data_IF_627909082901
#
_entry.id   IF_627909082901
#
_cell.length_a   1.000
_cell.length_b   1.000
_cell.length_c   1.000
_cell.angle_alpha   90.00
_cell.angle_beta   90.00
_cell.angle_gamma   90.00
#
_symmetry.space_group_name_H-M   'P 1'
#
loop_
_entity.id
_entity.type
_entity.pdbx_description
1 polymer ?
#
# COMPACT_ATOMS: atom_id res chain seq x y z
N UNK A 1 -2.93 7.99 -11.97
CA UNK A 1 -3.48 5.95 -12.57
C UNK A 1 -3.75 5.19 -12.02
N UNK A 2 -4.99 4.90 -12.15
CA UNK A 2 -5.62 4.01 -11.13
C UNK A 2 -5.56 2.86 -12.49
N UNK A 3 -5.18 1.30 -11.63
CA UNK A 3 -5.41 0.01 -12.11
C UNK A 3 -6.68 -0.85 -12.31
N UNK A 4 -7.45 -1.40 -13.24
CA UNK A 4 -7.77 -1.84 -13.38
C UNK A 4 -8.02 -3.50 -13.33
N UNK A 5 -6.76 -4.25 -13.98
CA UNK A 5 -6.85 -5.21 -14.55
C UNK A 5 -5.18 -5.79 -14.63
N UNK A 6 -4.39 -6.83 -14.26
CA UNK A 6 -3.57 -7.24 -13.98
C UNK A 6 -3.12 -8.42 -14.43
N UNK A 7 -2.45 -9.11 -15.68
CA UNK A 7 -2.46 -10.05 -16.40
C UNK A 7 -0.61 -10.47 -16.33
N UNK A 8 -0.89 -11.45 -15.97
CA UNK A 8 0.20 -12.67 -15.84
C UNK A 8 0.38 -13.47 -16.86
N UNK A 9 1.29 -13.47 -18.06
CA UNK A 9 1.48 -15.05 -18.56
C UNK A 9 2.84 -15.39 -18.53
N UNK A 10 3.10 -16.45 -18.30
CA UNK A 10 3.96 -17.27 -17.78
C UNK A 10 4.68 -16.79 -16.79
N UNK A 11 4.65 -16.24 -16.09
CA UNK A 11 5.05 -15.55 -14.66
C UNK A 11 5.06 -16.75 -13.20
N UNK A 12 5.93 -16.62 -12.54
CA UNK A 12 6.27 -17.51 -11.53
C UNK A 12 5.35 -18.90 -11.49
N UNK A 13 4.58 -18.66 -10.94
CA UNK A 13 3.64 -19.78 -10.48
C UNK A 13 2.78 -19.92 -11.78
N UNK A 14 2.48 -19.17 -12.36
CA UNK A 14 0.96 -18.96 -13.83
C UNK A 14 1.58 -19.39 -14.93
N UNK A 15 0.77 -20.45 -15.57
CA UNK A 15 1.11 -19.87 -17.04
C UNK A 15 0.24 -18.46 -17.36
N UNK A 16 -1.24 -18.47 -17.29
CA UNK A 16 -1.65 -17.37 -17.02
C UNK A 16 -2.81 -17.33 -15.90
N UNK A 17 -2.53 -15.84 -15.39
CA UNK A 17 -3.68 -15.78 -14.40
C UNK A 17 -3.86 -13.63 -14.74
N UNK A 18 -5.42 -13.66 -14.06
CA UNK A 18 -5.95 -12.29 -13.78
C UNK A 18 -6.64 -12.09 -13.42
N UNK A 19 -6.22 -11.12 -12.21
CA UNK A 19 -6.67 -10.18 -11.40
C UNK A 19 -7.22 -8.58 -11.90
N UNK A 20 -8.62 -9.21 -11.64
CA UNK A 20 -9.22 -7.55 -11.27
C UNK A 20 -9.27 -6.86 -10.21
N UNK A 21 -8.78 -5.31 -10.17
CA UNK A 21 -8.75 -4.86 -9.12
C UNK A 21 -9.45 -3.48 -8.85
N UNK A 22 -9.80 -4.01 -7.59
CA UNK A 22 -10.73 -2.34 -7.05
C UNK A 22 -10.47 -1.50 -7.20
N UNK A 23 -11.09 0.01 -7.49
CA UNK A 23 -10.94 1.13 -7.50
C UNK A 23 -9.95 1.80 -5.96
N UNK A 24 -10.73 1.41 -5.44
CA UNK A 24 -10.07 1.57 -3.76
C UNK A 24 -9.10 0.49 -3.20
N UNK A 25 -9.44 -0.56 -3.05
CA UNK A 25 -8.87 -1.61 -2.28
C UNK A 25 -9.11 -3.11 -3.05
N UNK A 26 -7.92 -3.75 -3.01
CA UNK A 26 -7.38 -5.52 -3.69
C UNK A 26 -7.00 -6.15 -2.42
N UNK A 27 -7.37 -6.89 -1.86
CA UNK A 27 -7.10 -7.83 -1.12
C UNK A 27 -7.22 -8.95 -1.43
N UNK A 28 -6.08 -9.43 -1.29
CA UNK A 28 -5.05 -10.74 -1.33
C UNK A 28 -5.17 -11.24 -0.45
N UNK A 29 -5.74 -12.59 -0.36
CA UNK A 29 -5.77 -13.71 0.83
C UNK A 29 -5.49 -15.29 0.23
N UNK A 30 -4.50 -16.03 1.30
CA UNK A 30 -4.51 -17.11 1.13
C UNK A 30 -3.28 -17.49 2.28
N UNK A 31 -2.63 -19.06 1.66
CA UNK A 31 -1.40 -19.63 2.75
C UNK A 31 -0.05 -19.04 2.12
N UNK A 32 1.00 -18.96 3.17
CA UNK A 32 2.14 -19.10 2.72
C UNK A 32 2.26 -19.53 1.46
N UNK A 33 3.42 -18.89 0.29
CA UNK A 33 3.84 -19.57 -0.85
C UNK A 33 2.56 -19.84 -1.74
N UNK A 34 1.18 -18.98 -1.59
CA UNK A 34 0.06 -19.25 -2.43
C UNK A 34 0.02 -18.84 -3.31
N UNK A 35 1.32 -17.34 -3.68
CA UNK A 35 1.44 -15.96 -4.69
C UNK A 35 1.12 -15.03 -4.46
N UNK A 36 0.77 -14.54 -3.54
CA UNK A 36 0.17 -13.20 -2.83
C UNK A 36 1.61 -12.25 -3.66
N UNK A 37 2.65 -12.44 -2.57
CA UNK A 37 3.59 -11.55 -3.11
C UNK A 37 3.72 -11.35 -4.41
N UNK A 38 3.98 -12.62 -5.28
CA UNK A 38 4.02 -13.08 -6.70
C UNK A 38 3.46 -11.81 -7.28
N UNK A 39 1.80 -11.44 -7.12
CA UNK A 39 0.88 -10.57 -7.77
C UNK A 39 1.43 -9.29 -7.38
N UNK A 40 2.19 -9.12 -6.09
CA UNK A 40 2.26 -7.45 -5.86
C UNK A 40 3.67 -7.38 -6.63
N UNK A 41 4.70 -8.22 -6.48
CA UNK A 41 6.13 -7.53 -7.39
C UNK A 41 5.45 -7.88 -8.94
N UNK A 42 4.44 -8.40 -9.45
CA UNK A 42 4.15 -8.12 -10.92
C UNK A 42 3.78 -6.95 -11.55
N UNK A 43 2.50 -6.53 -10.28
CA UNK A 43 2.57 -5.34 -10.77
C UNK A 43 3.41 -3.91 -10.50
N UNK A 44 4.22 -4.26 -9.45
CA UNK A 44 5.33 -3.87 -9.10
C UNK A 44 6.09 -3.34 -10.38
N UNK A 45 6.84 -4.40 -10.98
CA UNK A 45 7.07 -4.54 -12.71
C UNK A 45 6.20 -3.77 -13.42
N UNK A 46 5.21 -4.21 -13.64
CA UNK A 46 4.41 -3.39 -14.79
C UNK A 46 4.42 -1.83 -14.22
N UNK A 47 4.80 -1.34 -13.31
CA UNK A 47 4.01 0.09 -12.91
C UNK A 47 6.19 0.39 -12.85
N UNK A 48 6.94 -0.06 -12.94
CA UNK A 48 8.40 0.17 -13.34
C UNK A 48 8.51 0.62 -14.75
N UNK A 49 7.39 0.68 -15.53
CA UNK A 49 7.55 1.54 -16.84
C UNK A 49 7.50 2.47 -16.49
N UNK A 50 6.15 3.10 -15.58
CA UNK A 50 6.15 4.37 -15.47
C UNK A 50 7.32 5.19 -14.70
N UNK A 51 7.89 4.88 -13.96
CA UNK A 51 9.10 5.23 -13.68
C UNK A 51 10.26 5.34 -14.35
N UNK A 52 10.71 4.71 -14.74
CA UNK A 52 11.53 4.18 -16.41
C UNK A 52 11.29 5.59 -16.81
N UNK A 53 10.41 6.10 -17.49
CA UNK A 53 9.66 7.14 -18.26
C UNK A 53 9.92 8.62 -17.24
N UNK A 54 9.96 8.34 -16.09
CA UNK A 54 10.11 9.91 -15.65
C UNK A 54 11.54 10.08 -15.24
N UNK A 55 12.26 11.97 -15.33
CA UNK A 55 13.25 12.32 -15.12
C UNK A 55 13.93 11.93 -13.38
N UNK A 56 15.05 11.61 -13.99
CA UNK A 56 16.03 10.69 -12.68
C UNK A 56 15.59 9.76 -11.80
N UNK A 57 14.14 9.00 -11.97
CA UNK A 57 13.56 7.72 -10.98
C UNK A 57 13.73 6.67 -12.22
N UNK A 58 14.79 5.43 -11.08
CA UNK A 58 15.10 3.92 -11.63
C UNK A 58 13.43 3.52 -11.01
N UNK A 59 13.21 2.95 -12.43
CA UNK A 59 12.42 1.71 -12.37
C UNK A 59 13.18 0.19 -11.95
N UNK A 60 11.86 -0.35 -11.13
CA UNK A 60 12.06 -2.31 -11.21
C UNK A 60 12.20 -2.80 -12.40
N UNK A 61 12.95 -4.18 -12.79
CA UNK A 61 12.64 -4.81 -13.53
C UNK A 61 12.75 -6.37 -13.09
N UNK A 62 12.35 -6.85 -14.01
CA UNK A 62 12.02 -8.50 -14.17
C UNK A 62 13.45 -8.74 -13.42
N UNK A 63 13.49 -9.62 -12.30
CA UNK A 63 14.66 -10.48 -11.36
C UNK A 63 15.48 -11.48 -12.67
N UNK A 64 16.44 -11.65 -12.94
CA UNK A 64 17.49 -12.18 -13.13
C UNK A 64 17.30 -13.86 -13.19
N UNK A 65 16.60 -14.19 -12.39
CA UNK A 65 16.18 -15.75 -12.02
C UNK A 65 14.43 -15.38 -11.52
N UNK A 66 13.80 -17.29 -12.21
CA UNK A 66 12.95 -17.15 -11.37
C UNK A 66 11.45 -16.41 -11.83
N UNK A 67 11.54 -15.71 -12.78
CA UNK A 67 10.38 -14.58 -12.80
C UNK A 67 9.59 -15.33 -13.77
N UNK A 68 10.23 -16.74 -14.83
CA UNK A 68 9.39 -17.49 -15.93
C UNK A 68 8.93 -18.29 -15.37
N UNK A 69 7.78 -18.48 -15.78
CA UNK A 69 7.32 -20.05 -15.65
C UNK A 69 8.28 -21.17 -16.00
N UNK A 70 7.99 -22.11 -15.04
CA UNK A 70 8.51 -23.29 -15.30
C UNK A 70 7.73 -24.57 -15.16
N UNK A 71 7.03 -25.30 -16.06
CA UNK A 71 6.62 -26.45 -15.80
C UNK A 71 7.46 -27.72 -16.63
N UNK A 72 7.67 -28.83 -15.28
CA UNK A 72 8.61 -29.46 -15.32
C UNK A 72 10.15 -29.13 -15.22
N UNK A 73 10.33 -29.70 -16.71
CA UNK A 73 12.01 -29.18 -16.66
C UNK A 73 12.08 -28.16 -18.11
N UNK A 74 10.85 -27.44 -18.11
CA UNK A 74 10.78 -26.44 -19.22
C UNK A 74 10.48 -25.10 -18.88
N UNK A 75 11.25 -24.55 -19.20
CA UNK A 75 11.35 -23.02 -18.94
C UNK A 75 10.42 -22.38 -19.98
N UNK A 76 9.61 -21.56 -20.19
CA UNK A 76 8.34 -21.17 -21.16
C UNK A 76 9.41 -20.35 -21.97
N UNK A 77 9.12 -19.57 -23.08
CA UNK A 77 10.29 -19.01 -23.73
C UNK A 77 9.84 -17.33 -23.22
N UNK A 78 8.98 -16.82 -22.75
CA UNK A 78 8.61 -15.42 -21.86
C UNK A 78 7.66 -15.29 -20.83
N UNK A 79 8.24 -14.79 -19.70
CA UNK A 79 6.92 -14.19 -18.66
C UNK A 79 6.61 -12.68 -19.33
N UNK A 80 5.39 -12.29 -19.05
CA UNK A 80 5.16 -11.12 -19.35
C UNK A 80 4.34 -10.98 -18.34
N UNK A 81 4.26 -9.44 -17.85
CA UNK A 81 2.71 -8.57 -17.12
C UNK A 81 2.59 -7.65 -17.65
N UNK A 82 0.88 -7.27 -18.04
CA UNK A 82 0.35 -6.24 -18.32
C UNK A 82 -0.80 -5.95 -17.63
N UNK A 83 -0.83 -4.50 -17.31
CA UNK A 83 -1.51 -3.72 -16.56
C UNK A 83 -2.34 -3.27 -17.39
N UNK A 84 -3.65 -2.45 -16.71
CA UNK A 84 -4.74 -2.24 -18.03
C UNK A 84 -5.00 -1.16 -16.91
N UNK A 85 -5.31 0.16 -17.39
CA UNK A 85 -5.97 1.56 -16.56
C UNK A 85 -7.65 1.52 -16.56
N UNK A 86 -7.67 2.18 -15.28
CA UNK A 86 -9.38 2.34 -15.69
C UNK A 86 -9.38 3.79 -16.71
N UNK A 87 -8.39 4.22 -17.11
CA UNK A 87 -8.63 5.26 -18.48
C UNK A 87 -8.59 4.60 -19.65
N UNK A 88 -9.84 4.58 -20.23
CA UNK A 88 -9.92 4.23 -21.99
C UNK A 88 -8.74 3.95 -22.89
N UNK A 89 -8.39 2.98 -23.15
CA UNK A 89 -7.39 2.60 -23.94
C UNK A 89 -6.03 2.32 -23.16
N UNK A 90 -5.61 2.98 -22.44
CA UNK A 90 -4.43 3.01 -21.50
C UNK A 90 -4.00 1.78 -21.00
N UNK A 91 -3.42 0.79 -21.93
CA UNK A 91 -2.71 -0.09 -21.17
C UNK A 91 -1.30 -0.69 -21.76
N UNK A 92 -0.49 -1.58 -20.88
CA UNK A 92 0.58 -1.34 -20.78
C UNK A 92 1.26 -3.02 -20.59
N UNK A 93 2.89 -3.29 -21.30
CA UNK A 93 3.18 -4.59 -20.56
C UNK A 93 4.52 -4.74 -20.75
N UNK A 94 5.09 -5.50 -19.69
CA UNK A 94 6.77 -5.76 -19.49
C UNK A 94 6.58 -6.84 -19.94
N UNK A 95 8.20 -7.42 -20.56
CA UNK A 95 8.27 -8.46 -21.44
C UNK A 95 9.68 -9.16 -21.21
N UNK A 96 9.84 -10.32 -20.11
CA UNK A 96 10.89 -10.70 -20.21
C UNK A 96 11.24 -11.64 -21.00
N UNK A 97 12.05 -11.90 -21.57
CA UNK A 97 12.56 -13.31 -22.95
C UNK A 97 13.41 -13.94 -21.86
N UNK A 98 13.52 -15.22 -22.44
CA UNK A 98 14.75 -16.29 -21.41
C UNK A 98 15.72 -16.38 -22.06
N UNK A 99 15.24 -15.65 -23.31
CA UNK A 99 17.14 -15.46 -24.17
C UNK A 99 16.98 -14.69 -25.49
N UNK A 100 17.70 -14.35 -25.95
CA UNK A 100 17.88 -13.87 -26.99
C UNK A 100 17.61 -14.51 -29.12
N UNK A 101 17.48 -15.55 -28.64
CA UNK A 101 17.40 -16.50 -29.92
C UNK A 101 16.16 -16.03 -30.70
N UNK A 102 16.00 -16.32 -32.20
CA UNK A 102 14.87 -15.51 -33.13
C UNK A 102 13.88 -16.35 -32.77
N UNK A 103 13.75 -18.17 -31.71
CA UNK A 103 12.83 -18.80 -31.95
C UNK A 103 12.13 -18.28 -30.41
N UNK A 104 12.44 -18.02 -29.50
CA UNK A 104 12.22 -17.06 -28.61
C UNK A 104 11.54 -15.67 -28.81
N UNK A 105 11.87 -14.60 -28.98
CA UNK A 105 11.24 -13.59 -29.95
C UNK A 105 9.97 -14.13 -30.82
N UNK A 106 10.27 -14.65 -31.65
CA UNK A 106 9.20 -15.58 -32.27
C UNK A 106 7.73 -16.30 -31.72
N UNK A 107 8.26 -16.19 -30.34
CA UNK A 107 6.81 -17.36 -29.62
C UNK A 107 6.45 -15.53 -28.68
N UNK A 108 7.05 -14.71 -28.27
CA UNK A 108 5.85 -13.60 -27.45
C UNK A 108 5.31 -12.93 -29.02
N UNK A 109 4.14 -13.28 -27.97
CA UNK A 109 2.72 -12.52 -28.87
C UNK A 109 2.82 -10.80 -29.05
N UNK A 110 2.18 -10.10 -30.09
CA UNK A 110 2.17 -9.14 -29.73
C UNK A 110 1.01 -8.71 -28.56
N UNK A 111 1.50 -7.51 -28.10
CA UNK A 111 0.64 -6.56 -27.21
C UNK A 111 0.55 -5.66 -27.20
N UNK A 112 0.12 -4.92 -26.34
CA UNK A 112 0.14 -3.44 -26.36
C UNK A 112 1.51 -2.38 -26.43
N UNK A 113 2.32 -3.04 -25.58
CA UNK A 113 3.37 -2.41 -25.55
C UNK A 113 3.96 -1.07 -24.29
N UNK A 114 4.29 -0.21 -24.63
CA UNK A 114 4.48 1.02 -23.84
C UNK A 114 3.58 2.72 -24.42
N UNK A 115 4.01 2.20 -25.82
CA UNK A 115 3.88 3.92 -26.37
C UNK A 115 2.78 4.99 -25.70
N UNK A 116 1.39 4.09 -25.62
CA UNK A 116 0.25 5.15 -24.81
C UNK A 116 0.53 5.46 -23.50
N UNK A 117 1.37 4.42 -22.81
CA UNK A 117 1.50 4.53 -21.34
C UNK A 117 2.31 5.74 -21.56
N UNK A 118 3.69 6.48 -22.53
CA UNK A 118 4.80 7.36 -22.63
C UNK A 118 4.09 8.43 -22.59
N UNK A 119 3.38 7.94 -24.20
CA UNK A 119 2.71 9.52 -24.32
C UNK A 119 1.57 9.80 -23.41
N UNK A 120 0.86 9.05 -22.76
CA UNK A 120 -0.19 9.88 -21.60
C UNK A 120 0.72 10.57 -20.15
N UNK A 121 2.10 10.13 -19.70
CA UNK A 121 3.11 10.29 -19.09
C UNK A 121 3.53 11.90 -19.35
N UNK A 122 3.79 11.79 -21.03
CA UNK A 122 3.61 13.51 -21.53
C UNK A 122 3.56 14.06 -21.22
N UNK A 123 2.16 14.01 -21.90
CA UNK A 123 1.10 14.77 -21.89
C UNK A 123 0.51 15.14 -19.83
N UNK A 124 0.71 14.56 -19.35
CA UNK A 124 0.22 14.66 -17.97
C UNK A 124 1.17 15.23 -16.85
N UNK A 125 2.35 14.69 -17.47
CA UNK A 125 3.20 14.77 -16.43
C UNK A 125 4.72 15.85 -16.83
N UNK A 126 5.39 15.62 -18.09
CA UNK A 126 6.48 15.76 -18.26
C UNK A 126 6.48 17.30 -19.24
N UNK A 127 5.47 17.33 -20.25
CA UNK A 127 4.88 18.52 -20.59
C UNK A 127 4.40 19.66 -19.52
N UNK A 128 3.59 19.35 -18.60
CA UNK A 128 2.96 20.34 -17.68
C UNK A 128 4.32 20.47 -16.58
N UNK A 129 5.37 19.55 -16.37
CA UNK A 129 6.74 20.13 -15.61
C UNK A 129 7.84 20.61 -16.27
N UNK A 130 7.51 20.79 -17.51
CA UNK A 130 8.82 21.09 -18.09
C UNK A 130 8.06 22.94 -18.86
N UNK A 131 6.89 23.24 -18.65
CA UNK A 131 6.30 24.33 -18.92
C UNK A 131 5.91 25.21 -17.74
N UNK A 132 6.24 24.54 -16.63
CA UNK A 132 5.98 25.46 -15.14
C UNK A 132 4.58 25.49 -14.98
N UNK A 133 3.61 24.61 -15.51
CA UNK A 133 2.36 24.08 -15.36
C UNK A 133 2.36 23.07 -14.46
N UNK A 134 1.10 23.95 -13.29
CA UNK A 134 0.02 22.86 -12.93
C UNK A 134 -0.13 21.23 -12.81
N UNK A 135 0.68 20.02 -12.56
CA UNK A 135 -0.26 18.78 -12.04
C UNK A 135 0.32 18.42 -11.28
N UNK A 136 -0.60 16.85 -11.38
CA UNK A 136 -0.40 16.25 -10.41
C UNK A 136 0.40 14.78 -10.39
N UNK A 137 1.46 14.66 -9.77
CA UNK A 137 2.41 13.37 -10.07
C UNK A 137 1.87 12.25 -9.45
N UNK A 138 1.56 10.72 -10.50
CA UNK A 138 1.13 9.92 -9.65
C UNK A 138 1.97 9.16 -8.83
N UNK A 139 1.56 9.01 -7.90
CA UNK A 139 2.40 8.63 -6.60
C UNK A 139 2.12 6.65 -6.44
N UNK A 140 3.73 6.13 -7.12
CA UNK A 140 3.55 4.74 -6.90
C UNK A 140 4.39 4.08 -5.76
N UNK A 141 3.83 2.87 -4.77
CA UNK A 141 4.80 2.42 -3.53
C UNK A 141 4.34 1.23 -3.21
N UNK A 142 5.60 0.19 -3.11
CA UNK A 142 5.91 -1.21 -2.56
C UNK A 142 6.54 -1.45 -1.45
N UNK A 143 5.57 -1.53 -0.48
CA UNK A 143 6.25 -1.81 0.94
C UNK A 143 5.83 -3.54 1.10
N UNK A 144 6.95 -4.13 1.04
CA UNK A 144 7.30 -5.18 1.38
C UNK A 144 7.59 -5.99 2.60
N UNK A 145 7.85 -7.01 3.38
CA UNK A 145 7.65 -7.54 4.27
C UNK A 145 9.20 -7.05 5.03
N UNK A 146 10.35 -6.89 4.51
CA UNK A 146 11.35 -6.08 5.20
C UNK A 146 10.76 -4.45 5.67
N UNK A 147 9.95 -4.22 5.24
CA UNK A 147 9.68 -2.77 6.05
C UNK A 147 9.33 -2.64 7.59
N UNK A 148 9.49 -3.86 8.02
CA UNK A 148 9.70 -4.10 9.71
C UNK A 148 11.25 -3.31 10.18
N UNK A 149 11.81 -3.26 9.14
CA UNK A 149 13.40 -3.02 9.77
C UNK A 149 13.40 -1.04 9.64
N UNK A 150 12.99 -0.25 10.58
CA UNK A 150 13.73 0.95 10.82
C UNK A 150 14.93 1.38 11.00
N UNK A 151 15.45 1.66 9.29
CA UNK A 151 16.98 2.39 9.42
C UNK A 151 17.29 3.77 9.64
N UNK A 152 16.67 4.02 11.04
CA UNK A 152 16.37 5.37 11.51
C UNK A 152 18.69 5.99 11.35
N UNK A 153 18.60 7.54 10.88
CA UNK A 153 19.98 7.82 10.70
C UNK A 153 20.48 8.05 11.65
N UNK A 154 21.42 7.81 12.34
CA UNK A 154 22.31 7.92 13.04
C UNK A 154 23.10 9.60 13.21
N UNK A 155 23.46 9.91 11.87
CA UNK A 155 23.87 11.45 12.26
C UNK A 155 23.57 11.74 10.91
N UNK A 156 23.45 12.90 10.54
CA UNK A 156 22.87 14.25 9.37
C UNK A 156 23.56 14.03 7.94
N UNK A 157 25.02 13.37 7.86
CA UNK A 157 25.69 12.87 7.08
C UNK A 157 24.91 12.60 5.86
N UNK A 158 25.35 13.52 4.61
CA UNK A 158 24.82 13.34 3.17
C UNK A 158 23.11 13.47 3.13
N UNK A 159 22.55 13.89 4.00
CA UNK A 159 21.09 14.60 3.87
C UNK A 159 20.93 15.49 2.74
N UNK A 160 19.80 15.02 1.50
CA UNK A 160 19.86 16.30 0.55
C UNK A 160 19.71 17.76 0.71
N UNK A 161 19.78 18.40 0.62
CA UNK A 161 19.42 19.50 0.49
C UNK A 161 18.54 20.40 -0.03
N UNK A 162 18.25 19.27 -1.26
CA UNK A 162 16.83 19.95 -2.24
C UNK A 162 16.73 18.73 -2.50
N UNK A 163 14.77 18.90 -2.71
CA UNK A 163 14.39 17.61 -2.96
C UNK A 163 13.57 18.08 -4.12
N UNK A 164 13.50 16.94 -5.56
CA UNK A 164 12.71 17.89 -6.51
C UNK A 164 11.21 16.49 -6.24
N UNK A 165 10.12 17.11 -7.12
CA UNK A 165 8.74 16.00 -7.06
C UNK A 165 8.98 14.60 -7.54
N UNK A 166 9.93 14.05 -8.59
CA UNK A 166 10.38 12.86 -8.78
C UNK A 166 11.43 12.26 -7.88
N UNK A 167 11.81 12.74 -6.49
CA UNK A 167 12.61 12.13 -5.39
C UNK A 167 11.43 11.16 -5.02
N UNK A 168 10.11 11.94 -4.76
CA UNK A 168 9.12 11.31 -3.86
C UNK A 168 9.04 9.42 -4.75
N UNK A 169 9.51 9.39 -5.81
CA UNK A 169 9.18 8.08 -6.84
C UNK A 169 10.32 7.34 -6.58
N UNK A 170 11.47 7.73 -6.24
CA UNK A 170 13.46 7.29 -5.98
C UNK A 170 12.81 5.51 -5.18
N UNK A 171 13.29 5.01 -5.34
CA UNK A 171 13.08 3.53 -4.88
C UNK A 171 11.48 2.71 -4.03
N UNK A 172 10.66 3.25 -4.53
CA UNK A 172 9.02 3.60 -4.19
C UNK A 172 8.62 2.14 -4.38
N UNK A 173 9.16 1.19 -5.81
CA UNK A 173 8.62 0.24 -5.75
C UNK A 173 9.95 -1.02 -5.65
N UNK A 174 10.74 -0.20 -4.45
CA UNK A 174 11.46 -1.65 -4.28
C UNK A 174 11.00 -2.08 -2.70
N UNK A 175 10.69 -3.11 -2.31
CA UNK A 175 9.89 -3.80 -1.48
C UNK A 175 10.42 -3.35 -0.08
N UNK A 176 11.96 -3.32 -0.40
CA UNK A 176 12.65 -2.99 1.20
C UNK A 176 12.45 -1.19 1.52
N UNK A 177 11.19 -0.93 1.92
CA UNK A 177 10.88 0.70 2.61
C UNK A 177 12.83 1.24 2.72
N UNK A 178 12.81 2.32 2.09
CA UNK A 178 13.88 2.88 2.72
C UNK A 178 13.39 4.74 3.62
N UNK A 179 12.99 4.26 5.03
CA UNK A 179 12.75 4.91 6.26
C UNK A 179 13.44 6.27 6.05
N UNK A 180 14.92 6.26 5.92
CA UNK A 180 16.02 7.19 6.02
C UNK A 180 15.27 8.34 5.18
N UNK A 181 14.73 8.14 4.10
CA UNK A 181 14.43 9.22 2.79
C UNK A 181 13.54 9.95 3.62
N UNK A 182 12.01 9.52 3.81
CA UNK A 182 11.44 10.33 4.62
C UNK A 182 11.79 10.67 5.74
N UNK A 183 12.76 10.28 6.20
CA UNK A 183 13.13 10.73 7.39
C UNK A 183 14.24 12.17 7.23
N UNK A 184 15.27 11.80 6.19
CA UNK A 184 15.85 13.01 5.68
C UNK A 184 14.70 14.39 5.62
N UNK A 185 14.10 14.11 4.64
CA UNK A 185 12.81 14.65 4.13
C UNK A 185 12.01 15.45 5.30
N UNK A 186 11.64 15.10 5.81
CA UNK A 186 11.08 15.99 6.75
C UNK A 186 11.93 16.47 8.29
N UNK A 187 13.50 15.89 8.61
CA UNK A 187 14.09 17.12 8.54
C UNK A 187 14.66 18.67 7.94
N UNK A 188 14.38 18.03 6.65
CA UNK A 188 15.13 19.55 6.02
C UNK A 188 13.59 20.32 6.13
N UNK A 189 12.20 19.66 5.55
CA UNK A 189 10.99 20.59 5.86
C UNK A 189 10.48 21.12 7.86
N UNK A 190 11.16 20.48 8.67
CA UNK A 190 11.32 20.85 9.84
C UNK A 190 12.19 22.31 9.60
N UNK A 191 13.49 22.04 9.19
CA UNK A 191 13.88 23.45 9.35
C UNK A 191 13.52 24.66 8.51
N UNK A 192 12.93 24.67 7.54
CA UNK A 192 12.42 25.35 6.35
C UNK A 192 11.24 26.09 7.60
N UNK A 193 10.57 24.95 8.27
CA UNK A 193 9.61 25.66 8.80
C UNK A 193 10.18 27.13 9.64
N UNK A 194 10.91 26.06 10.67
CA UNK A 194 11.72 26.88 11.72
C UNK A 194 12.25 27.67 10.94
N UNK A 195 13.09 28.26 10.08
CA UNK A 195 12.76 28.86 9.49
C UNK A 195 12.57 30.43 8.77
N UNK A 196 11.16 29.74 8.42
CA UNK A 196 10.16 30.67 8.07
C UNK A 196 9.07 31.66 9.85
N UNK A 197 9.44 30.52 10.46
CA UNK A 197 8.69 31.07 11.60
C UNK A 197 9.71 31.94 12.11
N UNK A 198 10.98 31.59 12.36
CA UNK A 198 11.60 32.70 12.93
C UNK A 198 11.55 34.27 12.24
N UNK A 199 11.76 34.02 10.59
CA UNK A 199 11.32 35.16 9.93
C UNK A 199 10.22 36.34 10.30
N UNK A 200 8.92 35.16 10.42
CA UNK A 200 8.01 35.70 10.43
C UNK A 200 8.15 36.28 11.91
N UNK A 201 8.17 35.73 13.08
CA UNK A 201 8.38 36.21 14.29
C UNK A 201 7.11 34.84 14.90
N UNK A 202 6.45 34.56 14.48
CA UNK A 202 5.27 33.44 15.46
C UNK A 202 5.97 32.25 14.50
N UNK A 203 5.02 31.63 15.77
CA UNK A 203 4.93 29.78 15.58
C UNK A 203 3.96 29.30 14.74
N UNK A 204 2.94 30.44 14.58
CA UNK A 204 1.80 29.73 13.80
C UNK A 204 1.88 29.42 12.36
N UNK A 205 2.86 29.95 11.53
CA UNK A 205 3.69 29.71 10.48
C UNK A 205 4.22 28.16 10.63
N UNK A 206 2.89 27.31 9.68
CA UNK A 206 3.65 26.02 9.02
C UNK A 206 3.55 25.46 7.68
N UNK A 207 4.41 24.61 7.49
CA UNK A 207 4.37 24.01 6.19
C UNK A 207 3.53 23.32 5.69
N UNK A 208 2.66 23.44 4.83
CA UNK A 208 1.50 22.57 4.67
C UNK A 208 1.54 20.94 4.21
N UNK A 209 2.62 20.58 3.51
CA UNK A 209 3.38 19.64 3.22
C UNK A 209 3.68 18.45 4.64
N UNK A 210 4.36 19.22 5.42
CA UNK A 210 5.19 18.87 6.62
C UNK A 210 3.68 18.77 7.46
N UNK A 211 2.37 19.55 7.67
CA UNK A 211 1.69 19.49 8.06
C UNK A 211 0.26 18.46 7.88
N UNK A 212 0.31 18.25 6.54
CA UNK A 212 -0.16 17.05 5.83
C UNK A 212 0.53 15.33 6.23
N UNK A 213 1.68 15.02 6.19
CA UNK A 213 2.45 14.23 7.60
C UNK A 213 2.06 13.84 9.28
N UNK A 214 2.30 15.03 9.43
CA UNK A 214 1.83 15.24 11.18
C UNK A 214 0.26 15.04 11.33
N UNK A 215 -0.51 15.08 10.27
CA UNK A 215 -2.09 14.50 10.17
C UNK A 215 -2.47 13.54 9.71
N UNK A 216 -1.32 12.61 8.66
CA UNK A 216 -1.26 11.40 8.78
C UNK A 216 -0.83 10.27 9.67
N UNK A 217 -0.01 11.11 10.65
CA UNK A 217 0.68 10.18 12.25
C UNK A 217 -0.43 10.89 12.80
N UNK A 218 -1.21 11.40 12.83
CA UNK A 218 -2.22 11.38 14.24
C UNK A 218 -3.24 11.30 14.30
N UNK A 219 -3.63 11.20 12.68
CA UNK A 219 -5.30 9.99 12.29
C UNK A 219 -4.87 8.63 12.67
N UNK A 220 -4.11 7.77 12.50
CA UNK A 220 -3.93 6.76 12.18
C UNK A 220 -3.35 6.61 13.61
N UNK A 221 -2.49 7.34 14.52
CA UNK A 221 -1.98 6.87 15.87
C UNK A 221 -2.74 8.21 16.68
N UNK A 222 -4.10 8.11 16.93
CA UNK A 222 -4.65 9.37 17.81
C UNK A 222 -4.37 8.78 19.16
N UNK A 223 -3.51 8.78 19.83
CA UNK A 223 -2.59 8.38 20.85
C UNK A 223 -0.66 8.66 20.80
N UNK A 224 -0.75 9.04 19.39
CA UNK A 224 0.91 9.91 19.13
C UNK A 224 0.31 11.61 18.86
N UNK A 225 1.09 12.13 19.24
CA UNK A 225 1.09 13.51 19.33
C UNK A 225 3.37 14.55 18.80
N UNK A 226 2.97 15.46 18.24
CA UNK A 226 3.93 16.25 18.02
C UNK A 226 4.91 15.61 17.05
N UNK A 227 4.51 14.82 16.35
CA UNK A 227 5.87 14.07 15.56
C UNK A 227 6.99 14.93 15.25
N UNK A 228 7.97 14.34 15.56
CA UNK A 228 9.34 15.83 15.31
C UNK A 228 10.77 15.47 15.00
N UNK A 229 11.75 16.19 14.76
CA UNK A 229 13.04 15.36 15.03
C UNK A 229 13.74 15.94 16.16
N UNK A 230 14.54 15.44 16.84
CA UNK A 230 15.34 15.61 17.87
C UNK A 230 16.87 15.51 17.32
N UNK A 231 17.91 16.38 17.38
CA UNK A 231 19.27 16.52 16.59
C UNK A 231 20.08 16.01 17.83
N UNK A 232 19.92 16.16 18.92
CA UNK A 232 20.69 15.72 19.78
C UNK A 232 20.40 14.46 21.19
N UNK A 233 20.19 13.14 20.85
CA UNK A 233 20.56 12.96 19.67
C UNK A 233 19.73 12.64 18.41
N UNK A 234 20.00 12.44 17.47
CA UNK A 234 19.60 12.46 16.57
C UNK A 234 18.28 11.43 16.24
N UNK A 235 16.85 12.04 16.01
CA UNK A 235 16.03 10.72 16.49
C UNK A 235 14.48 11.14 16.19
N UNK A 236 13.57 10.42 15.46
CA UNK A 236 12.22 10.98 15.37
C UNK A 236 11.41 10.78 16.95
N UNK A 237 11.01 11.67 17.49
CA UNK A 237 10.48 11.93 18.93
C UNK A 237 8.68 11.96 18.32
N UNK A 238 8.06 11.25 19.27
CA UNK A 238 7.02 11.36 19.26
C UNK A 238 6.25 11.62 20.84
N UNK A 239 5.18 12.57 21.35
CA UNK A 239 4.53 12.90 22.57
C UNK A 239 3.25 11.12 22.88
N UNK A 240 3.35 10.77 24.04
CA UNK A 240 2.54 9.90 23.94
C UNK A 240 2.15 9.72 25.66
N UNK A 241 0.88 10.22 25.97
CA UNK A 241 0.83 9.83 27.81
C UNK A 241 1.18 11.44 28.37
N UNK A 242 1.43 12.13 27.47
CA UNK A 242 2.31 13.27 28.03
C UNK A 242 4.07 12.62 28.16
N UNK A 243 4.31 12.00 27.91
CA UNK A 243 5.85 11.66 28.06
C UNK A 243 6.60 11.58 26.49
N UNK A 244 7.69 11.75 25.89
CA UNK A 244 8.17 11.98 25.07
C UNK A 244 8.94 10.96 24.94
N UNK A 245 8.67 9.76 23.72
CA UNK A 245 9.24 8.84 22.98
C UNK A 245 10.53 8.82 21.82
N UNK A 246 11.56 8.32 21.62
CA UNK A 246 11.93 7.97 20.86
C UNK A 246 11.19 6.65 19.50
N UNK A 247 11.13 7.10 18.31
CA UNK A 247 10.22 5.66 17.74
C UNK A 247 10.79 4.58 18.19
N UNK A 248 12.14 4.17 17.85
CA UNK A 248 12.80 3.00 18.45
C UNK A 248 12.48 2.50 19.84
N UNK A 249 12.46 3.31 20.52
CA UNK A 249 11.49 3.37 21.78
C UNK A 249 10.25 2.41 21.71
N UNK A 250 8.94 2.03 20.97
CA UNK A 250 8.12 1.69 20.38
C UNK A 250 8.01 0.06 20.24
N UNK A 251 7.12 -0.18 20.32
CA UNK A 251 6.69 -1.59 19.51
C UNK A 251 7.05 -1.62 18.84
N UNK A 252 7.39 -2.74 17.84
CA UNK A 252 7.87 -3.19 16.42
C UNK A 252 6.37 -2.77 15.27
N UNK A 253 5.18 -3.17 15.69
CA UNK A 253 3.90 -2.91 15.16
C UNK A 253 3.46 -1.41 15.16
N UNK A 254 4.03 -0.36 16.49
CA UNK A 254 4.05 0.86 16.17
C UNK A 254 5.23 1.42 14.94
N UNK A 255 6.33 0.81 15.14
CA UNK A 255 7.62 1.15 14.35
C UNK A 255 7.44 0.73 12.91
N UNK A 256 6.65 -0.19 12.12
CA UNK A 256 6.46 -0.58 11.23
C UNK A 256 5.33 0.04 10.66
N UNK A 257 4.15 0.09 11.34
CA UNK A 257 3.38 1.18 10.55
C UNK A 257 3.54 2.45 10.66
N UNK A 258 3.95 3.32 11.55
CA UNK A 258 4.94 4.43 11.85
C UNK A 258 5.27 5.04 10.72
N UNK A 259 6.64 4.07 9.98
CA UNK A 259 7.55 4.00 9.19
C UNK A 259 6.77 4.15 7.82
N UNK A 260 5.87 2.95 7.33
CA UNK A 260 4.71 3.21 6.25
C UNK A 260 4.17 4.57 6.45
N UNK A 261 3.32 5.34 6.95
CA UNK A 261 2.37 6.13 7.04
C UNK A 261 3.33 7.30 6.67
N UNK A 262 4.52 7.62 7.71
CA UNK A 262 5.31 8.60 7.42
C UNK A 262 6.19 8.81 5.97
N UNK A 263 6.81 7.23 5.47
CA UNK A 263 7.16 7.33 4.18
C UNK A 263 6.33 7.84 2.66
N UNK A 264 5.19 7.63 3.55
CA UNK A 264 3.73 7.41 2.23
C UNK A 264 3.42 8.65 2.41
N UNK A 265 3.39 9.46 3.04
CA UNK A 265 2.69 10.79 3.72
C UNK A 265 3.84 11.63 3.21
N UNK A 266 4.78 11.59 3.23
CA UNK A 266 6.74 12.27 3.10
C UNK A 266 6.03 12.11 1.20
N UNK A 267 6.39 10.72 0.79
CA UNK A 267 6.16 10.91 -0.51
C UNK A 267 5.03 11.47 -1.56
N UNK A 268 3.50 11.18 -0.64
CA UNK A 268 2.88 12.16 -1.40
C UNK A 268 2.69 13.60 -1.38
N UNK A 269 3.26 14.46 -0.51
CA UNK A 269 3.47 15.96 -0.25
C UNK A 269 4.84 16.44 -0.95
N UNK A 270 5.98 15.23 -1.14
CA UNK A 270 6.88 15.88 -1.74
C UNK A 270 6.92 15.62 -3.34
N UNK A 271 5.61 14.61 -3.77
CA UNK A 271 5.24 14.45 -5.24
C UNK A 271 4.40 15.91 -5.47
N UNK A 272 3.51 15.78 -4.46
CA UNK A 272 2.75 17.40 -5.04
C UNK A 272 2.44 17.98 -3.98
N UNK A 273 2.83 19.21 -3.59
CA UNK A 273 3.51 20.35 -2.75
C UNK A 273 2.17 21.52 -2.65
N UNK A 274 1.78 21.85 -4.26
CA UNK A 274 1.35 22.52 -4.52
C UNK A 274 -0.23 22.23 -4.10
N UNK A 275 -0.20 20.91 -3.89
CA UNK A 275 -2.01 20.93 -3.98
C UNK A 275 -2.64 21.20 -2.22
N UNK A 276 -3.67 21.33 -1.87
CA UNK A 276 -4.47 21.75 -0.77
C UNK A 276 -4.45 20.63 0.32
N UNK A 277 -4.39 19.49 -0.26
CA UNK A 277 -4.09 18.37 0.55
C UNK A 277 -3.71 17.07 -0.05
N UNK A 278 -2.06 17.54 -0.06
CA UNK A 278 -1.16 16.32 -0.65
C UNK A 278 -1.46 14.63 -0.47
N UNK A 279 -2.33 14.47 0.90
CA UNK A 279 -2.95 12.82 1.16
C UNK A 279 -4.15 12.99 0.58
N UNK A 280 -4.51 13.85 -0.30
CA UNK A 280 -5.66 13.33 -1.64
C UNK A 280 -5.39 12.97 -3.11
N UNK A 281 -4.12 13.49 -3.12
CA UNK A 281 -3.68 12.83 -4.43
C UNK A 281 -3.86 11.37 -4.73
N UNK A 282 -3.21 11.21 -6.19
CA UNK A 282 -3.72 9.72 -6.79
C UNK A 282 -2.63 9.31 -6.51
N UNK A 283 -2.76 7.87 -5.89
CA UNK A 283 -1.45 6.72 -6.03
C UNK A 283 -2.08 5.19 -5.96
N UNK A 284 -0.97 4.76 -5.97
CA UNK A 284 -1.20 3.31 -6.71
C UNK A 284 -0.23 2.34 -5.27
N UNK A 285 -0.65 2.03 -4.26
CA UNK A 285 0.30 1.71 -3.00
C UNK A 285 0.34 -0.32 -2.88
N UNK A 286 1.10 -0.81 -2.83
CA UNK A 286 1.12 -2.27 -2.31
C UNK A 286 1.99 -2.13 -1.32
N UNK A 287 0.64 -3.16 -0.61
CA UNK A 287 1.59 -3.57 0.97
C UNK A 287 1.32 -5.22 1.06
N UNK A 288 2.59 -5.50 1.55
CA UNK A 288 2.26 -7.04 1.52
C UNK A 288 2.45 -7.28 3.14
N UNK A 289 1.75 -8.50 3.16
CA UNK A 289 1.34 -8.42 5.20
C UNK A 289 0.77 -7.17 5.42
N UNK A 290 -0.04 -6.68 5.06
CA UNK A 290 -0.36 -5.51 6.41
C UNK A 290 -0.65 -5.97 7.50
N UNK A 291 -0.75 -6.92 7.77
CA UNK A 291 -1.14 -7.30 9.09
C UNK A 291 0.50 -7.43 10.17
N UNK A 292 1.30 -7.75 9.42
CA UNK A 292 2.47 -7.82 10.35
C UNK A 292 2.95 -7.13 11.44
N UNK A 293 2.75 -7.75 12.63
CA UNK A 293 3.40 -6.92 13.52
C UNK A 293 2.37 -6.42 14.41
N UNK A 294 1.56 -6.29 13.78
CA UNK A 294 0.17 -5.77 14.55
C UNK A 294 -0.09 -6.40 15.46
N UNK A 295 -0.55 -5.44 16.59
CA UNK A 295 -1.62 -6.90 17.96
C UNK A 295 -3.01 -6.91 17.04
N UNK A 296 -4.14 -7.53 17.09
CA UNK A 296 -5.63 -7.87 16.53
C UNK A 296 -6.35 -6.38 16.35
N UNK A 297 -5.88 -5.51 17.59
CA UNK A 297 -7.15 -4.43 17.12
C UNK A 297 -6.25 -3.47 16.69
N UNK A 298 -5.37 -3.48 16.26
CA UNK A 298 -4.74 -2.76 15.38
C UNK A 298 -5.23 -3.04 13.73
N UNK A 299 -4.89 -4.29 13.58
CA UNK A 299 -5.58 -5.25 12.41
C UNK A 299 -6.90 -4.93 11.95
N UNK A 300 -7.58 -4.94 12.76
CA UNK A 300 -8.99 -4.71 13.20
C UNK A 300 -9.65 -3.30 12.29
N UNK A 301 -8.58 -1.92 12.20
CA UNK A 301 -9.10 -0.79 11.95
C UNK A 301 -7.71 -0.34 10.66
N UNK A 302 -6.43 -0.90 10.30
CA UNK A 302 -5.59 -0.50 9.83
C UNK A 302 -5.88 -0.06 8.52
N UNK A 303 -6.79 -1.17 7.91
CA UNK A 303 -7.38 -1.21 6.06
C UNK A 303 -8.42 0.57 6.03
N UNK A 304 -9.36 0.20 7.27
CA UNK A 304 -9.74 1.70 7.62
C UNK A 304 -9.66 2.87 7.88
N UNK A 305 -8.32 2.81 8.60
CA UNK A 305 -7.24 4.36 8.78
C UNK A 305 -6.65 4.98 7.83
N UNK A 306 -5.97 3.47 6.56
CA UNK A 306 -5.12 3.15 5.63
C UNK A 306 -6.22 4.50 3.97
N UNK A 307 -7.51 3.69 4.13
CA UNK A 307 -8.43 3.87 3.24
C UNK A 307 -9.26 5.85 3.38
N UNK A 308 -9.10 6.27 4.89
CA UNK A 308 -9.12 7.35 5.16
C UNK A 308 -8.62 8.54 5.59
N UNK A 309 -7.05 7.76 5.39
CA UNK A 309 -5.94 8.75 5.92
C UNK A 309 -5.28 9.23 4.37
N UNK A 310 -5.83 8.27 3.26
CA UNK A 310 -5.49 8.70 1.56
C UNK A 310 -6.23 8.11 1.09
N UNK A 311 -7.32 9.22 0.53
CA UNK A 311 -8.81 9.06 0.03
C UNK A 311 -9.36 8.64 -1.35
N UNK A 312 -8.16 8.98 -2.20
CA UNK A 312 -7.77 8.43 -3.56
C UNK A 312 -6.85 7.64 -3.98
N UNK A 313 -6.27 7.09 -2.82
CA UNK A 313 -5.05 6.07 -2.83
C UNK A 313 -6.38 4.68 -3.40
N UNK A 314 -5.33 4.19 -4.58
CA UNK A 314 -5.84 2.08 -4.75
C UNK A 314 -4.66 1.47 -3.72
N UNK A 315 -5.04 0.85 -3.05
CA UNK A 315 -4.16 -0.07 -2.04
C UNK A 315 -4.44 -1.46 -2.92
N UNK A 316 -3.39 -2.44 -2.81
CA UNK A 316 -3.27 -3.68 -3.13
C UNK A 316 -2.75 -4.17 -2.10
N UNK A 317 -3.52 -5.45 -1.45
CA UNK A 317 -3.01 -5.08 -0.35
C UNK A 317 -3.10 -7.19 0.14
N UNK A 318 -1.91 -7.45 0.94
CA UNK A 318 -1.82 -9.13 0.86
C UNK A 318 -2.49 -9.66 2.73
N UNK A 319 -2.40 -10.07 2.98
CA UNK A 319 -3.04 -10.72 4.86
C UNK A 319 -3.15 -11.71 4.65
N UNK A 320 -2.70 -12.60 6.19
CA UNK A 320 -3.04 -13.79 6.72
C UNK A 320 -4.03 -13.71 7.80
N UNK A 321 -4.57 -12.33 8.09
CA UNK A 321 -5.17 -12.25 9.40
C UNK A 321 -6.65 -12.06 9.29
N UNK A 322 -7.43 -13.11 9.55
CA UNK A 322 -9.32 -13.09 9.46
C UNK A 322 -9.60 -11.68 9.93
N UNK A 323 -9.02 -11.25 11.14
CA UNK A 323 -9.70 -9.82 11.67
C UNK A 323 -9.78 -8.46 10.70
N UNK A 324 -8.48 -8.61 9.67
CA UNK A 324 -8.79 -7.84 8.48
C UNK A 324 -9.74 -8.12 7.59
N UNK A 325 -10.03 -9.03 7.65
CA UNK A 325 -11.68 -9.82 6.76
C UNK A 325 -12.65 -8.97 7.42
N UNK A 326 -13.15 -9.66 8.55
CA UNK A 326 -14.49 -8.69 9.26
C UNK A 326 -14.21 -7.50 9.76
N UNK A 327 -12.83 -7.14 9.67
CA UNK A 327 -12.63 -5.58 9.61
C UNK A 327 -13.55 -5.10 8.31
N UNK A 328 -12.57 -5.64 7.36
CA UNK A 328 -13.59 -4.99 6.11
C UNK A 328 -14.95 -5.01 5.51
N UNK A 329 -15.47 -6.46 6.01
CA UNK A 329 -16.81 -6.85 6.73
C UNK A 329 -17.90 -5.80 6.54
N UNK A 330 -17.23 -5.11 7.71
CA UNK A 330 -18.05 -4.28 8.77
C UNK A 330 -17.90 -3.01 8.01
N UNK A 331 -17.16 -2.39 7.23
CA UNK A 331 -16.72 -1.85 7.05
C UNK A 331 -17.55 -1.33 4.91
N UNK A 332 -17.65 -2.55 4.59
CA UNK A 332 -18.66 -3.02 3.30
C UNK A 332 -20.24 -2.56 3.83
N UNK A 333 -20.29 -3.31 5.15
CA UNK A 333 -21.79 -3.46 5.56
C UNK A 333 -22.15 -2.01 6.19
N UNK A 334 -21.33 -1.17 7.03
CA UNK A 334 -21.76 0.25 6.95
C UNK A 334 -22.33 0.99 5.74
N UNK A 335 -21.76 0.40 4.22
CA UNK A 335 -22.42 1.46 3.55
C UNK A 335 -23.38 1.03 3.09
N UNK A 336 -23.60 -0.24 2.82
CA UNK A 336 -25.42 -1.45 2.50
C UNK A 336 -26.36 -0.47 3.82
N UNK A 337 -25.96 0.42 5.21
CA UNK A 337 -26.88 0.44 5.91
C UNK A 337 -26.86 2.15 5.74
N UNK A 338 -25.64 2.51 4.99
CA UNK A 338 -25.78 4.54 5.24
C UNK A 338 -26.75 4.78 5.09
N UNK A 339 -28.11 4.80 4.87
CA UNK A 339 -29.30 5.84 5.10
C UNK A 339 -30.25 5.16 6.31
N UNK A 340 -29.62 4.00 6.87
CA UNK A 340 -30.38 3.47 8.38
C UNK A 340 -29.58 4.17 9.21
N UNK A 341 -28.68 4.47 9.56
CA UNK A 341 -28.11 4.91 10.76
C UNK A 341 -28.33 6.23 11.13
N UNK A 342 -28.68 6.01 12.00
CA UNK A 342 -29.32 7.50 13.59
C UNK A 342 -28.18 7.94 13.94
N UNK A 343 -28.51 9.21 13.97
CA UNK A 343 -27.54 10.02 14.95
C UNK A 343 -27.24 9.99 16.29
N UNK A 344 -28.29 8.69 16.63
CA UNK A 344 -28.45 9.14 18.50
C UNK A 344 -28.34 7.42 18.59
N UNK A 345 -27.21 6.94 19.88
CA UNK A 345 -26.81 5.69 19.95
C UNK A 345 -26.27 5.25 19.29
N UNK A 346 -25.44 5.15 17.81
CA UNK A 346 -24.77 4.78 17.14
C UNK A 346 -23.41 5.09 16.53
N UNK A 347 -22.90 5.54 17.32
CA UNK A 347 -21.42 6.28 17.16
C UNK A 347 -20.27 5.37 16.85
N UNK A 348 -20.48 4.77 17.11
CA UNK A 348 -19.12 3.20 16.53
C UNK A 348 -19.79 3.03 15.15
N UNK A 349 -20.82 2.92 15.26
CA UNK A 349 -20.81 2.74 13.33
C UNK A 349 -21.52 3.38 12.68
N UNK A 350 -20.80 5.10 13.44
CA UNK A 350 -21.76 5.77 12.79
C UNK A 350 -19.84 6.45 12.05
N UNK A 351 -18.76 6.19 12.51
CA UNK A 351 -17.64 6.72 13.10
C UNK A 351 -16.87 5.52 12.02
N UNK A 352 -17.54 4.85 11.87
CA UNK A 352 -16.67 3.50 10.37
C UNK A 352 -16.59 3.82 9.21
N UNK A 353 -16.32 3.79 8.52
CA UNK A 353 -15.94 4.14 7.26
C UNK A 353 -17.05 3.70 6.55
N UNK A 354 -17.89 3.94 5.84
CA UNK A 354 -18.41 3.65 4.43
C UNK A 354 -17.57 3.03 3.48
N UNK A 355 -17.78 1.77 2.94
CA UNK A 355 -16.78 1.63 1.90
C UNK A 355 -17.67 1.13 0.76
N UNK A 356 -17.58 1.53 -0.34
CA UNK A 356 -18.61 0.83 -1.83
C UNK A 356 -18.08 -0.67 -2.03
N UNK A 357 -19.01 -1.80 -2.24
CA UNK A 357 -18.52 -2.87 -2.68
C UNK A 357 -17.82 -2.97 -4.12
N UNK A 358 -18.56 -2.08 -4.79
CA UNK A 358 -17.79 -1.63 -6.15
C UNK A 358 -16.71 -1.26 -6.25
N UNK A 359 -16.17 -0.73 -5.40
CA UNK A 359 -14.19 -0.19 -5.07
C UNK A 359 -13.33 -0.99 -4.81
N UNK A 360 -14.09 -2.43 -4.45
CA UNK A 360 -13.80 -3.80 -3.75
C UNK A 360 -13.11 -4.58 -4.37
N UNK A 361 -12.51 -5.60 -4.73
CA UNK A 361 -12.12 -6.66 -5.04
C UNK A 361 -11.25 -7.35 -3.49
N UNK A 362 -11.75 -8.56 -3.92
CA UNK A 362 -10.80 -9.34 -2.44
C UNK A 362 -11.18 -11.16 -3.46
N UNK A 363 -10.12 -11.69 -3.08
CA UNK A 363 -9.11 -12.90 -3.66
C UNK A 363 -8.73 -14.02 -2.21
N UNK A 364 -9.42 -14.91 -2.46
CA UNK A 364 -8.84 -15.84 -1.72
C UNK A 364 -7.59 -17.15 -2.82
N UNK A 365 -6.69 -17.10 -2.62
CA UNK A 365 -5.43 -17.42 -2.92
C UNK A 365 -5.17 -19.20 -2.79
N UNK A 366 -5.67 -20.33 -3.85
CA UNK A 366 -5.60 -21.41 -3.14
C UNK A 366 -5.24 -22.08 -4.66
N UNK A 367 -3.97 -22.80 -4.32
CA UNK A 367 -3.03 -23.23 -4.89
C UNK A 367 -2.52 -22.63 -6.50
N UNK A 368 -2.65 -22.13 -7.66
CA UNK A 368 -2.33 -21.50 -8.20
C UNK A 368 -3.72 -20.64 -9.12
N UNK A 369 -4.90 -20.84 -8.29
CA UNK A 369 -6.43 -19.61 -8.74
C UNK A 369 -6.56 -18.73 -7.76
N UNK A 370 -6.52 -17.52 -8.24
CA UNK A 370 -7.82 -16.51 -7.33
C UNK A 370 -9.07 -16.64 -7.49
N UNK A 371 -9.79 -17.07 -6.28
CA UNK A 371 -11.09 -17.12 -6.11
C UNK A 371 -11.81 -15.99 -5.74
N UNK A 372 -12.86 -14.99 -6.15
CA UNK A 372 -13.27 -14.35 -6.14
C UNK A 372 -13.61 -14.68 -4.89
N UNK A 373 -13.62 -13.56 -3.43
CA UNK A 373 -14.32 -13.68 -1.74
C UNK A 373 -15.29 -12.68 -1.84
N UNK A 374 -15.62 -11.68 -3.13
CA UNK A 374 -16.50 -10.75 -2.60
C UNK A 374 -17.81 -11.64 -3.70
N UNK A 375 -19.13 -11.59 -2.55
CA UNK A 375 -20.17 -11.71 -2.87
C UNK A 375 -20.80 -10.81 -3.59
N UNK A 376 -20.99 -11.27 -5.13
CA UNK A 376 -22.07 -10.37 -5.37
C UNK A 376 -23.55 -10.08 -5.33
N UNK A 377 -24.64 -10.25 -4.37
CA UNK A 377 -25.35 -10.67 -3.97
C UNK A 377 -25.55 -10.23 -2.47
N UNK A 378 -24.44 -10.13 -1.68
CA UNK A 378 -24.60 -9.67 -0.80
C UNK A 378 -23.68 -8.33 -0.71
N UNK A 379 -22.53 -8.48 -1.49
CA UNK A 379 -21.44 -7.11 -1.32
C UNK A 379 -20.85 -7.63 0.26
N UNK A 380 -20.34 -8.16 0.97
CA UNK A 380 -19.87 -8.63 1.87
C UNK A 380 -19.01 -10.04 1.17
N UNK A 381 -17.49 -10.41 1.68
CA UNK A 381 -16.86 -11.46 1.86
C UNK A 381 -17.12 -12.82 2.49
N UNK A 382 -16.88 -13.62 1.90
CA UNK A 382 -17.21 -15.16 1.70
C UNK A 382 -16.47 -15.77 3.35
N UNK A 383 -17.34 -15.98 3.83
CA UNK A 383 -16.73 -16.49 5.29
C UNK A 383 -16.04 -17.89 5.30
N UNK A 384 -15.86 -18.13 3.80
CA UNK A 384 -15.05 -19.95 4.27
C UNK A 384 -13.57 -19.71 4.50
N UNK A 385 -12.79 -18.72 4.53
CA UNK A 385 -11.74 -18.41 5.29
C UNK A 385 -11.78 -18.07 6.87
N UNK A 386 -12.63 -18.06 7.19
CA UNK A 386 -13.25 -17.78 8.83
C UNK A 386 -13.81 -19.19 8.79
N UNK A 387 -14.02 -20.48 8.63
CA UNK A 387 -14.29 -21.40 8.74
C UNK A 387 -13.75 -22.16 9.96
N UNK A 388 -11.80 -21.79 9.35
CA UNK A 388 -11.25 -22.59 10.45
C UNK A 388 -10.79 -22.35 11.85
N UNK A 389 -11.77 -20.51 11.96
CA UNK A 389 -11.85 -20.07 13.04
C UNK A 389 -12.69 -20.74 14.00
N UNK A 390 -14.39 -20.43 12.75
CA UNK A 390 -15.48 -21.14 13.27
C UNK A 390 -15.24 -22.97 13.82
N UNK A 391 -14.45 -23.54 12.89
CA UNK A 391 -13.93 -25.18 13.47
C UNK A 391 -13.29 -25.04 14.79
N UNK A 392 -12.37 -23.75 15.32
CA UNK A 392 -11.42 -24.37 16.54
C UNK A 392 -12.93 -23.82 17.53
N UNK A 393 -13.22 -22.72 17.38
CA UNK A 393 -14.71 -21.95 18.18
C UNK A 393 -15.31 -23.01 18.66
N UNK A 394 -15.82 -24.01 17.58
CA UNK A 394 -16.86 -25.33 18.01
C UNK A 394 -16.23 -26.36 18.76
N UNK A 395 -15.07 -26.21 18.40
CA UNK A 395 -14.42 -27.23 19.04
C UNK A 395 -14.08 -26.96 20.85
N UNK A 396 -13.90 -25.85 21.02
CA UNK A 396 -13.86 -24.70 22.15
C UNK A 396 -14.87 -25.25 23.15
N UNK A 397 -16.31 -25.14 22.24
CA UNK A 397 -17.90 -24.93 22.84
C UNK A 397 -18.10 -26.41 23.30
N UNK A 398 -17.95 -27.32 22.42
CA UNK A 398 -17.94 -28.87 22.39
C UNK A 398 -17.28 -28.89 23.67
N UNK A 399 -15.88 -28.90 23.89
CA UNK A 399 -15.35 -28.89 25.31
C UNK A 399 -15.68 -28.33 26.73
N UNK A 400 -16.41 -27.48 26.38
CA UNK A 400 -17.31 -26.69 27.39
C UNK A 400 -18.46 -27.30 27.55
N UNK A 401 -18.95 -27.60 26.70
CA UNK A 401 -20.30 -28.64 27.08
C UNK A 401 -20.27 -29.84 27.49
N UNK A 402 -18.99 -30.40 27.19
CA UNK A 402 -18.98 -32.06 27.49
C UNK A 402 -18.23 -31.35 29.34
N UNK A 403 -17.60 -30.52 29.22
CA UNK A 403 -17.35 -30.41 30.65
C UNK A 403 -18.62 -30.03 31.39
N UNK A 404 -19.60 -29.39 31.04
CA UNK A 404 -20.75 -28.60 31.79
C UNK A 404 -21.83 -30.09 32.16
N UNK A 405 -21.80 -31.06 30.79
CA UNK A 405 -22.49 -32.24 31.07
C UNK A 405 -21.86 -33.23 32.39
N UNK A 406 -20.82 -33.33 32.49
CA UNK A 406 -19.88 -33.99 33.16
C UNK A 406 -19.33 -33.39 34.61
N UNK A 407 -19.33 -32.45 34.34
CA UNK A 407 -18.74 -31.42 35.69
C UNK A 407 -19.60 -30.76 37.15
N UNK A 408 -21.08 -31.29 36.50
CA UNK A 408 -21.81 -30.81 37.44
C UNK A 408 -22.00 -32.18 39.07
N UNK A 409 -21.31 -32.78 38.56
CA UNK A 409 -21.04 -34.34 39.66
C UNK A 409 -19.81 -34.20 40.58
N UNK A 410 -19.49 -32.83 40.80
CA UNK A 410 -18.25 -33.05 41.47
C UNK A 410 -18.09 -31.71 42.67
#
# INVERSE_FOLDING_TARGET
VRLQLATFDNFRLWERLEVELGSRLTLLMGENGSGKTAILDGVAIGLGEILKHLPGVTGIDFSKRGEIHQSGNRVRPYARVTLKSTIPGLEWERVQRRDRSRTTAAAVPTGPGVRFLRNHLDEKVIDPSQEDRDFEMPVVAYYGVSRAVLDIPLRRRNFPTDHSRYDALVGALEASTRFKSAFAWFYFKENEEHARQKAARSFDVTLPELDAVRRAITRVFPDLSNPRIEVNPLRLAVDKEGETFDIAQLSDGYQTLLGLIMDLAARMAMANPDQDDPLAAEAVVMIDEVDLHLYPAWQRRVVGDLLATFPRTQFILTTHSPYIVEALNNHLQRYRIEGLVRDEGEAEVRDLMALDPADVAAYGMQGREAVELLDGSSGLLDDRLLQHFNEINQLYDRMRDIEWEHGGEA
#
